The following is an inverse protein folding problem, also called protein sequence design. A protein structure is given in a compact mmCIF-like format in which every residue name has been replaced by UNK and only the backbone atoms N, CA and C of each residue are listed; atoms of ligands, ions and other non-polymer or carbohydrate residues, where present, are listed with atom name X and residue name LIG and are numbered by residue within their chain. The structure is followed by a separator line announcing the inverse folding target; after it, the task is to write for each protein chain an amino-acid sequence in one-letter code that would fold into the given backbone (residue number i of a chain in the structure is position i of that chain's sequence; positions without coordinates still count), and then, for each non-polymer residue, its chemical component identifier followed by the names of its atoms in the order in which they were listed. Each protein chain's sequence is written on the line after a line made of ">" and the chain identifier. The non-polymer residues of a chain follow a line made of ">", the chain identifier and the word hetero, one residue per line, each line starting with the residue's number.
data_IF_623452370352
#
_entry.id   IF_623452370352
#
_cell.length_a   1.000
_cell.length_b   1.000
_cell.length_c   1.000
_cell.angle_alpha   90.00
_cell.angle_beta   90.00
_cell.angle_gamma   90.00
#
_symmetry.space_group_name_H-M   'P 1'
#
loop_
_entity.id
_entity.type
_entity.pdbx_description
1 polymer ?
#
# COMPACT_ATOMS: atom_id res chain seq x y z
N UNK A 1 15.81 11.29 24.08
CA UNK A 1 15.36 12.58 23.51
C UNK A 1 14.54 12.11 23.15
N UNK A 2 13.64 12.79 22.96
CA UNK A 2 11.74 12.00 21.92
C UNK A 2 12.33 12.90 20.23
N UNK A 3 12.20 12.06 19.56
CA UNK A 3 12.15 12.63 17.80
C UNK A 3 11.25 13.26 17.46
N UNK A 4 11.41 14.59 16.63
CA UNK A 4 10.17 15.06 16.00
C UNK A 4 9.70 14.83 14.95
N UNK A 5 8.23 14.78 14.51
CA UNK A 5 7.87 14.21 13.33
C UNK A 5 9.23 15.03 12.04
N UNK A 6 8.92 14.34 11.19
CA UNK A 6 9.77 14.87 9.62
C UNK A 6 9.25 15.62 8.66
N UNK A 7 7.82 15.86 9.18
CA UNK A 7 6.88 16.93 8.64
C UNK A 7 7.47 18.34 9.06
N UNK A 8 8.48 19.53 8.57
CA UNK A 8 9.33 20.26 8.97
C UNK A 8 8.18 21.28 9.56
N UNK A 9 7.37 21.59 9.06
CA UNK A 9 5.62 22.39 9.39
C UNK A 9 5.47 21.72 10.70
N UNK A 10 5.35 20.65 11.31
CA UNK A 10 4.81 19.85 12.23
C UNK A 10 5.63 19.82 13.51
N UNK A 11 5.52 20.56 14.52
CA UNK A 11 6.23 21.04 15.59
C UNK A 11 5.55 19.73 16.57
N UNK A 12 4.79 18.62 16.41
CA UNK A 12 4.43 17.44 17.22
C UNK A 12 5.51 16.24 17.43
N UNK A 13 5.85 15.83 18.30
CA UNK A 13 6.84 14.44 18.54
C UNK A 13 5.64 13.23 17.65
N UNK A 14 7.59 13.01 16.95
CA UNK A 14 7.17 11.35 16.35
C UNK A 14 6.43 10.56 17.60
N UNK A 15 5.31 9.60 17.17
CA UNK A 15 5.01 8.76 17.76
C UNK A 15 5.43 6.99 17.16
N UNK A 16 5.71 7.31 16.16
CA UNK A 16 5.94 6.01 15.16
C UNK A 16 6.87 6.30 14.15
N UNK A 17 7.71 5.14 13.50
CA UNK A 17 8.34 5.25 12.37
C UNK A 17 8.05 4.31 11.12
N UNK A 18 7.70 5.11 10.35
CA UNK A 18 7.37 4.36 8.78
C UNK A 18 9.15 3.38 8.67
N UNK A 19 8.79 2.43 8.39
CA UNK A 19 9.81 1.23 8.05
C UNK A 19 10.21 1.59 6.58
N UNK A 20 9.20 1.74 5.42
CA UNK A 20 8.86 1.84 4.41
C UNK A 20 10.07 2.96 3.53
N UNK A 21 10.10 4.00 4.53
CA UNK A 21 10.55 5.56 4.28
C UNK A 21 11.74 5.89 4.54
N UNK A 22 11.74 4.88 5.89
CA UNK A 22 12.70 5.26 7.43
C UNK A 22 12.30 6.26 8.55
N UNK A 23 10.97 6.95 8.26
CA UNK A 23 10.63 8.72 8.38
C UNK A 23 10.11 8.67 10.17
N UNK A 24 10.28 9.21 10.82
CA UNK A 24 9.37 9.40 12.18
C UNK A 24 8.35 10.03 11.71
N UNK A 25 6.99 9.92 12.53
CA UNK A 25 6.04 10.49 12.20
C UNK A 25 5.04 10.64 13.60
N UNK A 26 4.49 11.57 13.49
CA UNK A 26 3.44 12.41 14.68
C UNK A 26 2.13 11.16 14.19
N UNK A 27 0.95 10.78 14.83
CA UNK A 27 -0.29 9.96 14.88
C UNK A 27 -0.71 10.48 13.52
N UNK A 28 -0.79 11.99 13.12
CA UNK A 28 -1.95 12.54 12.33
C UNK A 28 -1.36 12.25 10.96
N UNK A 29 0.43 12.72 11.14
CA UNK A 29 0.86 12.72 9.92
C UNK A 29 0.87 10.98 9.25
N UNK A 30 1.28 9.73 10.42
CA UNK A 30 1.10 8.94 10.12
C UNK A 30 -0.47 8.18 9.72
N UNK A 31 -1.45 8.96 10.04
CA UNK A 31 -3.08 8.55 9.28
C UNK A 31 -2.60 8.75 7.90
N UNK A 32 -2.26 9.84 7.45
CA UNK A 32 -2.17 10.53 6.29
C UNK A 32 -1.03 10.07 4.88
N UNK A 33 0.04 9.46 5.98
CA UNK A 33 0.83 9.04 5.71
C UNK A 33 0.19 7.45 4.94
N UNK A 34 -0.65 6.45 5.77
CA UNK A 34 -0.99 5.57 5.64
C UNK A 34 -2.50 5.29 4.57
N UNK A 35 -3.49 6.35 4.66
CA UNK A 35 -4.05 6.80 3.87
C UNK A 35 -3.49 7.22 2.36
N UNK A 36 -2.65 7.73 2.19
CA UNK A 36 -1.92 7.67 0.73
C UNK A 36 -1.41 6.26 0.55
N UNK A 37 -0.96 5.51 1.02
CA UNK A 37 -0.32 4.35 0.93
C UNK A 37 -1.46 3.53 0.64
N UNK A 38 -2.44 3.53 0.92
CA UNK A 38 -3.66 2.24 0.53
C UNK A 38 -4.32 2.87 -0.37
N UNK A 39 -4.24 4.49 -1.14
CA UNK A 39 -5.11 5.18 -1.97
C UNK A 39 -4.57 4.31 -3.20
N UNK A 40 -3.18 3.81 -3.05
CA UNK A 40 -2.53 3.85 -4.32
C UNK A 40 -2.22 2.37 -4.35
N UNK A 41 -2.17 1.88 -3.28
CA UNK A 41 -1.95 0.19 -3.21
C UNK A 41 -3.51 -0.69 -3.34
N UNK A 42 -4.28 -0.26 -3.06
CA UNK A 42 -5.83 -1.00 -3.51
C UNK A 42 -6.47 -0.82 -4.68
N UNK A 43 -6.06 0.17 -5.48
CA UNK A 43 -6.54 -0.10 -7.08
C UNK A 43 -5.60 -1.28 -7.52
N UNK A 44 -4.33 -1.12 -6.88
CA UNK A 44 -3.27 -1.97 -8.09
C UNK A 44 -3.58 -3.79 -7.14
N UNK A 45 -4.14 -3.86 -5.92
CA UNK A 45 -4.99 -5.09 -5.42
C UNK A 45 -5.85 -5.58 -6.26
N UNK A 46 -6.76 -4.52 -6.62
CA UNK A 46 -8.18 -4.79 -7.43
C UNK A 46 -7.76 -5.40 -8.93
N UNK A 47 -6.73 -4.46 -9.32
CA UNK A 47 -6.68 -5.39 -10.67
C UNK A 47 -5.51 -6.78 -10.63
N UNK A 48 -4.52 -6.71 -9.40
CA UNK A 48 -4.07 -7.80 -9.44
C UNK A 48 -5.43 -8.89 -9.41
N UNK A 49 -6.14 -9.02 -8.40
CA UNK A 49 -7.87 -9.89 -8.36
C UNK A 49 -8.52 -10.23 -9.67
N UNK A 50 -8.50 -9.22 -10.60
CA UNK A 50 -9.03 -9.08 -11.81
C UNK A 50 -8.54 -9.73 -13.07
N UNK A 51 -7.46 -9.81 -12.38
CA UNK A 51 -6.56 -10.91 -13.91
C UNK A 51 -6.49 -12.05 -13.61
N UNK A 52 -6.19 -11.84 -11.87
CA UNK A 52 -6.48 -13.71 -11.27
C UNK A 52 -8.02 -14.25 -11.62
N UNK A 53 -8.92 -13.66 -11.52
CA UNK A 53 -10.41 -14.00 -11.91
C UNK A 53 -9.88 -14.50 -13.44
N UNK A 54 -10.06 -13.58 -14.16
CA UNK A 54 -9.58 -13.62 -15.49
C UNK A 54 -8.78 -14.91 -16.53
N UNK A 55 -7.61 -14.97 -15.26
CA UNK A 55 -7.11 -16.33 -15.81
C UNK A 55 -7.35 -17.65 -15.25
N UNK A 56 -8.26 -17.28 -13.70
CA UNK A 56 -8.82 -18.47 -13.81
C UNK A 56 -10.42 -19.11 -14.51
N UNK A 57 -10.72 -18.32 -15.57
CA UNK A 57 -11.38 -18.22 -16.22
C UNK A 57 -11.54 -18.57 -17.34
N UNK A 58 -10.27 -18.46 -17.74
CA UNK A 58 -9.51 -19.16 -18.91
C UNK A 58 -9.20 -20.13 -19.21
N UNK A 59 -9.70 -21.69 -18.44
CA UNK A 59 -9.17 -23.10 -18.24
C UNK A 59 -8.44 -23.41 -19.00
N UNK A 60 -7.80 -23.21 -19.33
CA UNK A 60 -6.58 -23.57 -20.12
C UNK A 60 -6.40 -24.81 -20.65
N UNK A 61 -7.35 -25.92 -20.01
CA UNK A 61 -7.67 -27.39 -20.34
C UNK A 61 -8.21 -27.75 -21.28
N UNK A 62 -9.32 -26.24 -21.62
CA UNK A 62 -10.45 -26.33 -22.81
C UNK A 62 -9.59 -25.54 -24.05
N UNK A 63 -8.30 -25.35 -23.93
CA UNK A 63 -7.70 -25.01 -24.98
C UNK A 63 -6.94 -26.03 -25.42
N UNK A 64 -6.31 -27.12 -24.49
CA UNK A 64 -5.10 -28.09 -24.75
C UNK A 64 -5.61 -29.80 -25.74
N UNK A 65 -7.52 -29.26 -25.29
CA UNK A 65 -7.94 -29.85 -25.83
C UNK A 65 -8.62 -29.63 -27.67
N UNK A 66 -8.46 -28.71 -27.95
CA UNK A 66 -8.21 -28.29 -29.53
C UNK A 66 -7.69 -28.27 -30.30
N UNK A 67 -6.22 -29.02 -30.18
CA UNK A 67 -5.25 -29.14 -30.87
C UNK A 67 -4.57 -30.45 -31.69
#
# INVERSE_FOLDING_TARGET
>A
MSLSCAIETCKCKSRAICHCCNTNLCRDHLKVHVDLINSRMNPLADEINTLDNQLSLLNVDQVIDKC
#
